data_IF_913518713812
#
_entry.id   IF_913518713812
#
_cell.length_a   1.000
_cell.length_b   1.000
_cell.length_c   1.000
_cell.angle_alpha   90.00
_cell.angle_beta   90.00
_cell.angle_gamma   90.00
#
_symmetry.space_group_name_H-M   'P 1'
#
loop_
_entity.id
_entity.type
_entity.pdbx_description
1 polymer ?
#
# COMPACT_ATOMS: atom_id res chain seq x y z
N UNK A 1 35.45 25.65 0.59
CA UNK A 1 34.56 25.24 1.69
C UNK A 1 32.82 25.99 1.36
N UNK A 2 31.76 24.86 0.86
CA UNK A 2 31.35 25.27 0.75
C UNK A 2 30.19 25.95 1.61
N UNK A 3 29.33 26.68 1.00
CA UNK A 3 28.48 27.97 1.70
C UNK A 3 27.18 26.83 2.70
N UNK A 4 26.89 25.87 2.54
CA UNK A 4 25.84 25.05 3.23
C UNK A 4 26.73 24.12 4.06
N UNK A 5 27.66 24.24 4.50
CA UNK A 5 28.65 23.95 5.58
C UNK A 5 28.12 25.05 7.40
N UNK A 6 28.17 26.42 6.30
CA UNK A 6 28.50 27.55 7.55
C UNK A 6 26.60 27.96 8.21
N UNK A 7 25.93 27.25 6.99
CA UNK A 7 24.53 27.25 7.34
C UNK A 7 24.29 26.14 7.98
N UNK A 8 24.67 24.77 8.23
CA UNK A 8 23.99 23.91 9.02
C UNK A 8 24.54 24.32 10.35
N UNK A 9 26.15 24.67 10.59
CA UNK A 9 26.44 24.87 11.63
C UNK A 9 25.54 26.19 12.66
N UNK A 10 25.03 26.84 11.69
CA UNK A 10 25.06 27.84 12.39
C UNK A 10 23.11 27.49 12.67
N UNK A 11 22.51 26.34 12.44
CA UNK A 11 21.55 26.02 12.71
C UNK A 11 21.29 25.59 13.65
N UNK A 12 23.03 24.38 13.50
CA UNK A 12 23.13 23.36 15.39
C UNK A 12 23.17 24.37 16.44
N UNK A 13 24.30 25.32 16.00
CA UNK A 13 24.36 26.66 17.17
C UNK A 13 23.19 27.00 17.78
N UNK A 14 22.08 27.32 17.13
CA UNK A 14 20.43 27.85 17.36
C UNK A 14 20.63 29.14 16.87
N UNK A 15 22.27 29.64 16.22
CA UNK A 15 22.50 31.36 16.04
C UNK A 15 21.42 31.44 14.74
N UNK A 16 20.90 30.37 14.15
CA UNK A 16 19.95 30.72 13.04
C UNK A 16 18.25 29.97 13.23
N UNK A 17 16.51 30.53 13.68
CA UNK A 17 16.21 29.83 13.73
C UNK A 17 15.20 30.39 12.98
N UNK A 18 13.79 29.13 12.25
CA UNK A 18 12.83 29.54 11.47
C UNK A 18 12.07 29.67 12.25
N UNK A 19 11.08 30.56 12.16
CA UNK A 19 9.91 30.86 13.18
C UNK A 19 8.39 30.65 12.42
N UNK A 20 8.83 28.89 12.88
CA UNK A 20 7.60 27.99 12.23
C UNK A 20 5.91 28.49 13.04
N UNK A 21 6.39 28.70 14.49
CA UNK A 21 5.08 29.12 15.36
C UNK A 21 4.35 30.55 14.60
N UNK A 22 5.12 31.72 14.69
CA UNK A 22 4.54 33.06 14.55
C UNK A 22 4.08 33.07 13.05
N UNK A 23 4.14 31.88 12.06
CA UNK A 23 3.63 31.57 10.87
C UNK A 23 2.51 30.69 10.36
N UNK A 24 2.35 30.25 12.24
CA UNK A 24 1.60 28.70 12.00
C UNK A 24 0.17 28.83 11.21
N UNK A 25 0.08 30.23 10.40
CA UNK A 25 -1.37 29.89 9.48
C UNK A 25 -1.24 30.01 8.20
N UNK A 26 0.52 30.19 7.85
CA UNK A 26 0.54 29.80 6.56
C UNK A 26 0.70 28.32 6.65
N UNK A 27 1.28 27.84 7.72
CA UNK A 27 1.61 26.28 7.40
C UNK A 27 0.25 25.44 7.12
N UNK A 28 -0.63 25.87 8.41
CA UNK A 28 -1.75 25.10 8.16
C UNK A 28 -2.03 25.10 6.95
N UNK A 29 -2.15 26.64 6.30
CA UNK A 29 -3.12 26.87 5.14
C UNK A 29 -2.44 25.44 3.91
N UNK A 30 -1.21 25.45 3.82
CA UNK A 30 -0.82 25.10 3.12
C UNK A 30 -1.05 23.25 3.34
N UNK A 31 -1.25 22.45 4.93
CA UNK A 31 -0.95 21.29 5.13
C UNK A 31 -2.60 21.07 4.82
N UNK A 32 -3.72 21.96 5.11
CA UNK A 32 -4.79 21.70 4.50
C UNK A 32 -4.99 21.51 3.14
N UNK A 33 -4.45 22.64 2.08
CA UNK A 33 -4.46 22.36 0.86
C UNK A 33 -4.13 20.64 0.56
N UNK A 34 -2.88 20.51 1.04
CA UNK A 34 -2.61 18.76 0.47
C UNK A 34 -3.86 18.23 0.98
N UNK A 35 -3.98 18.15 2.41
CA UNK A 35 -5.08 16.84 2.48
C UNK A 35 -6.15 16.94 1.76
N UNK A 36 -6.75 18.24 1.58
CA UNK A 36 -7.96 18.48 0.58
C UNK A 36 -7.79 17.60 -1.04
N UNK A 37 -6.58 18.17 -1.10
CA UNK A 37 -5.87 17.59 -2.77
C UNK A 37 -6.36 16.03 -2.69
N UNK A 38 -5.11 15.34 -1.14
CA UNK A 38 -5.12 14.02 -1.15
C UNK A 38 -6.90 13.20 -0.94
N UNK A 39 -7.76 13.95 -0.28
CA UNK A 39 -8.69 13.48 -0.33
C UNK A 39 -9.46 13.38 -1.43
N UNK A 40 -9.46 14.55 -2.68
CA UNK A 40 -10.34 14.56 -3.44
C UNK A 40 -9.40 13.91 -4.82
N UNK A 41 -8.38 13.55 -4.47
CA UNK A 41 -7.34 12.39 -5.40
C UNK A 41 -8.01 11.23 -5.15
N UNK A 42 -8.24 10.67 -3.81
CA UNK A 42 -8.91 9.58 -3.25
C UNK A 42 -10.19 9.12 -3.42
N UNK A 43 -10.95 10.35 -3.38
CA UNK A 43 -12.44 10.11 -3.79
C UNK A 43 -12.49 9.94 -5.46
N UNK A 44 -11.53 10.23 -6.37
CA UNK A 44 -11.60 10.55 -7.89
C UNK A 44 -10.91 8.83 -8.14
N UNK A 45 -10.02 8.75 -7.87
CA UNK A 45 -9.43 7.53 -8.08
C UNK A 45 -9.43 6.14 -6.93
N UNK A 46 -9.93 6.24 -6.22
CA UNK A 46 -10.26 5.34 -5.08
C UNK A 46 -9.14 4.73 -4.28
N UNK A 47 -8.96 3.78 -3.71
CA UNK A 47 -7.97 3.17 -3.09
C UNK A 47 -8.08 1.56 -3.56
N UNK A 48 -6.51 1.95 -4.63
CA UNK A 48 -6.34 0.38 -5.16
C UNK A 48 -5.76 -0.86 -4.35
N UNK A 49 -6.79 -1.62 -3.39
CA UNK A 49 -6.40 -2.36 -2.51
C UNK A 49 -6.22 -3.90 -2.43
N UNK A 50 -4.72 -4.08 -2.43
CA UNK A 50 -4.36 -5.63 -2.71
C UNK A 50 -5.68 -6.68 -2.17
N UNK A 51 -5.30 -7.80 -3.37
CA UNK A 51 -6.01 -8.73 -3.05
C UNK A 51 -6.36 -9.51 -1.28
N UNK A 52 -5.03 -9.07 -0.59
CA UNK A 52 -5.75 -9.72 0.87
C UNK A 52 -7.07 -8.92 1.30
N UNK A 53 -7.13 -7.74 1.09
CA UNK A 53 -8.61 -6.82 1.54
C UNK A 53 -9.76 -7.12 0.56
N UNK A 54 -9.79 -7.25 -1.24
CA UNK A 54 -10.82 -7.24 -1.72
C UNK A 54 -11.09 -9.06 -1.61
N UNK A 55 -10.27 -9.88 -1.56
CA UNK A 55 -10.27 -11.02 -1.88
C UNK A 55 -9.86 -10.99 -3.43
N UNK A 56 -9.21 -11.90 -3.90
CA UNK A 56 -8.39 -12.44 -5.09
C UNK A 56 -8.02 -13.52 -5.66
N UNK A 57 -7.34 -13.73 -6.65
CA UNK A 57 -6.23 -14.86 -6.96
C UNK A 57 -4.86 -14.54 -7.04
N UNK A 58 -3.73 -14.75 -6.90
CA UNK A 58 -2.29 -14.88 -6.78
C UNK A 58 -2.06 -15.99 -7.30
N UNK A 59 -0.99 -16.30 -8.63
CA UNK A 59 -0.39 -16.81 -9.58
C UNK A 59 0.89 -16.00 -9.27
N UNK A 60 2.04 -17.10 -9.05
CA UNK A 60 3.47 -16.86 -8.87
C UNK A 60 4.58 -17.74 -9.59
N UNK A 61 4.80 -17.26 -10.71
CA UNK A 61 5.33 -18.05 -11.44
C UNK A 61 6.74 -18.11 -10.98
N UNK A 62 7.47 -19.00 -11.01
CA UNK A 62 8.78 -19.02 -10.29
C UNK A 62 9.87 -20.09 -11.17
N UNK A 63 9.93 -18.83 -12.58
CA UNK A 63 10.76 -19.32 -13.88
C UNK A 63 11.10 -17.82 -14.22
N UNK A 64 12.50 -17.60 -14.29
CA UNK A 64 13.33 -17.33 -15.08
C UNK A 64 13.14 -16.97 -16.71
N UNK A 65 13.35 -15.26 -17.04
CA UNK A 65 13.18 -14.58 -18.26
C UNK A 65 11.57 -14.92 -18.85
N UNK A 66 10.55 -14.94 -18.19
CA UNK A 66 9.17 -14.57 -18.18
C UNK A 66 8.78 -13.33 -18.23
N UNK A 67 8.44 -12.65 -19.21
CA UNK A 67 8.32 -10.71 -19.04
C UNK A 67 7.03 -10.72 -18.74
N UNK A 68 6.90 -9.56 -18.41
CA UNK A 68 5.28 -8.50 -17.73
C UNK A 68 4.83 -8.96 -19.04
N UNK A 69 4.43 -8.55 -20.16
CA UNK A 69 3.95 -8.63 -21.72
C UNK A 69 3.30 -9.97 -21.74
N UNK A 70 4.53 -11.17 -21.47
CA UNK A 70 4.14 -12.35 -22.18
C UNK A 70 3.04 -12.75 -21.48
N UNK A 71 3.84 -12.43 -19.58
CA UNK A 71 2.43 -13.22 -19.19
C UNK A 71 1.00 -12.41 -18.64
N UNK A 72 0.75 -11.28 -19.24
CA UNK A 72 -0.10 -10.25 -19.84
C UNK A 72 -1.05 -11.23 -20.59
N UNK A 73 -0.01 -11.31 -22.27
CA UNK A 73 -0.67 -12.01 -23.59
C UNK A 73 -1.25 -13.23 -23.02
N UNK A 74 -0.51 -14.22 -21.83
CA UNK A 74 -0.77 -15.10 -21.66
C UNK A 74 -2.46 -15.25 -20.55
N UNK A 75 -2.76 -13.83 -19.94
CA UNK A 75 -3.89 -14.00 -18.95
C UNK A 75 -4.89 -13.60 -19.65
N UNK A 76 -4.99 -12.48 -21.05
CA UNK A 76 -6.01 -12.61 -22.01
C UNK A 76 -6.74 -13.71 -22.84
N UNK A 77 -5.44 -14.60 -23.46
CA UNK A 77 -6.88 -15.70 -23.53
C UNK A 77 -6.69 -16.65 -22.72
N UNK A 78 -6.38 -16.49 -21.19
CA UNK A 78 -7.68 -17.35 -20.18
C UNK A 78 -9.05 -16.61 -20.15
N UNK A 79 -9.06 -15.63 -20.72
CA UNK A 79 -10.17 -14.58 -20.49
C UNK A 79 -10.99 -14.53 -19.24
N UNK A 80 -10.15 -14.35 -18.05
CA UNK A 80 -10.99 -13.74 -16.45
C UNK A 80 -10.90 -13.04 -16.61
N UNK A 81 -12.17 -12.55 -15.65
CA UNK A 81 -12.96 -11.43 -15.53
C UNK A 81 -12.00 -10.26 -15.10
N UNK A 82 -11.75 -9.06 -14.87
CA UNK A 82 -10.82 -8.07 -14.24
C UNK A 82 -9.39 -7.93 -14.76
N UNK A 83 -8.70 -6.60 -14.86
CA UNK A 83 -7.56 -6.77 -15.04
C UNK A 83 -6.94 -7.17 -14.24
N UNK A 84 -5.57 -8.38 -14.83
CA UNK A 84 -4.64 -8.85 -14.25
C UNK A 84 -3.53 -8.21 -14.31
N UNK A 85 -3.34 -7.81 -12.57
CA UNK A 85 -2.21 -6.85 -12.35
C UNK A 85 -0.86 -7.90 -12.35
N UNK A 86 0.11 -7.53 -13.14
CA UNK A 86 1.34 -8.14 -13.16
C UNK A 86 2.26 -7.78 -13.09
N UNK A 87 3.48 -8.26 -12.21
CA UNK A 87 4.64 -7.71 -11.47
C UNK A 87 5.65 -8.75 -11.82
N UNK A 88 6.59 -8.13 -12.03
CA UNK A 88 8.17 -8.47 -11.65
C UNK A 88 8.20 -8.82 -9.78
N UNK A 89 8.72 -9.85 -9.83
CA UNK A 89 9.01 -10.11 -8.00
C UNK A 89 10.62 -10.22 -7.74
N UNK A 90 11.34 -9.95 -7.75
CA UNK A 90 12.75 -10.52 -7.41
C UNK A 90 13.40 -10.38 -8.91
N UNK A 91 14.75 -11.45 -9.52
CA UNK A 91 15.46 -11.25 -10.80
C UNK A 91 14.79 -12.28 -11.24
N UNK A 92 13.71 -13.20 -10.73
CA UNK A 92 13.31 -15.01 -11.64
C UNK A 92 11.89 -15.25 -11.47
N UNK A 93 11.02 -14.21 -10.89
CA UNK A 93 9.58 -14.36 -10.87
C UNK A 93 8.67 -13.84 -11.14
N UNK A 94 7.19 -13.90 -11.28
CA UNK A 94 6.53 -13.13 -12.07
C UNK A 94 5.59 -13.22 -11.32
N UNK A 95 4.51 -12.33 -10.68
CA UNK A 95 3.25 -12.45 -9.73
C UNK A 95 2.11 -11.77 -10.61
N UNK A 96 1.10 -12.59 -10.76
CA UNK A 96 -0.06 -12.28 -11.31
C UNK A 96 -1.45 -12.24 -10.61
N UNK A 97 -1.64 -10.98 -10.10
CA UNK A 97 -3.14 -10.90 -9.20
C UNK A 97 -3.88 -10.54 -9.51
N UNK A 98 -5.37 -11.49 -9.81
CA UNK A 98 -6.50 -10.87 -10.29
C UNK A 98 -7.65 -10.76 -9.40
N UNK A 99 -8.58 -9.99 -9.87
CA UNK A 99 -10.22 -10.88 -9.30
C UNK A 99 -10.79 -11.98 -8.45
N UNK A 100 -11.09 -12.06 -7.56
CA UNK A 100 -11.72 -13.36 -7.35
C UNK A 100 -11.75 -14.41 -7.89
N UNK A 101 -11.85 -15.24 -8.73
CA UNK A 101 -12.11 -16.42 -9.21
C UNK A 101 -12.60 -17.34 -8.69
N UNK A 102 -13.56 -17.89 -9.86
CA UNK A 102 -14.09 -19.36 -9.41
C UNK A 102 -13.21 -20.44 -9.04
N UNK A 103 -12.98 -21.82 -9.15
CA UNK A 103 -12.57 -23.14 -8.97
C UNK A 103 -11.87 -23.15 -10.61
N UNK A 104 -13.53 -23.40 -11.29
CA UNK A 104 -13.25 -23.69 -12.79
C UNK A 104 -12.04 -22.64 -13.38
N UNK A 105 -12.42 -21.19 -13.23
CA UNK A 105 -11.70 -20.18 -13.98
C UNK A 105 -10.05 -20.40 -13.41
N UNK A 106 -9.62 -20.76 -12.05
CA UNK A 106 -8.41 -20.65 -11.48
C UNK A 106 -8.09 -21.92 -12.50
N UNK A 107 -8.50 -23.09 -12.47
CA UNK A 107 -8.01 -24.51 -12.74
C UNK A 107 -7.68 -23.90 -14.46
N UNK A 108 -8.67 -23.03 -15.26
CA UNK A 108 -7.88 -22.67 -16.69
C UNK A 108 -6.86 -21.40 -16.84
N UNK A 109 -6.78 -20.74 -15.68
CA UNK A 109 -5.50 -20.08 -15.48
C UNK A 109 -4.39 -20.50 -15.51
N UNK A 110 -4.29 -21.79 -14.43
CA UNK A 110 -3.33 -22.59 -14.26
C UNK A 110 -2.76 -23.54 -15.79
N UNK A 111 -3.80 -24.10 -16.46
CA UNK A 111 -3.58 -24.78 -17.82
C UNK A 111 -3.05 -24.37 -18.80
N UNK A 112 -3.75 -22.74 -18.79
CA UNK A 112 -2.79 -21.94 -19.74
C UNK A 112 -1.48 -21.36 -19.30
N UNK A 113 -1.00 -20.79 -18.30
CA UNK A 113 -0.01 -20.62 -17.72
C UNK A 113 1.06 -22.03 -18.10
N UNK A 114 0.50 -22.74 -17.45
CA UNK A 114 1.53 -23.78 -18.00
C UNK A 114 1.30 -24.39 -19.03
N UNK A 115 0.77 -24.22 -19.79
CA UNK A 115 1.00 -24.83 -21.77
C UNK A 115 1.69 -23.32 -22.39
N UNK A 116 1.64 -22.36 -21.87
CA UNK A 116 2.19 -20.64 -22.41
C UNK A 116 3.51 -21.28 -22.29
N UNK A 117 3.83 -21.33 -21.07
CA UNK A 117 5.76 -21.02 -20.41
C UNK A 117 6.26 -22.51 -20.46
N UNK A 118 5.49 -23.33 -20.09
CA UNK A 118 5.65 -25.11 -20.05
C UNK A 118 6.33 -25.25 -18.68
N UNK A 119 5.89 -25.09 -18.09
CA UNK A 119 6.06 -24.88 -16.23
C UNK A 119 4.83 -26.05 -16.09
N UNK A 120 5.08 -27.09 -14.77
CA UNK A 120 4.49 -28.26 -14.40
C UNK A 120 3.48 -26.98 -13.11
N UNK A 121 2.44 -27.83 -13.38
CA UNK A 121 0.99 -26.40 -12.47
C UNK A 121 1.46 -26.64 -11.00
N UNK A 122 2.09 -28.14 -10.73
CA UNK A 122 3.02 -27.77 -8.97
C UNK A 122 3.84 -27.07 -8.94
N UNK A 123 4.59 -26.12 -9.90
CA UNK A 123 5.31 -25.22 -9.87
C UNK A 123 5.05 -23.69 -10.28
N UNK A 124 3.48 -23.69 -9.85
CA UNK A 124 2.93 -22.22 -10.07
C UNK A 124 2.52 -22.30 -8.50
N UNK A 125 3.22 -21.60 -8.13
CA UNK A 125 2.55 -21.03 -6.54
C UNK A 125 1.07 -20.33 -6.40
N UNK A 126 0.45 -21.33 -6.29
CA UNK A 126 -1.53 -20.46 -6.22
C UNK A 126 -2.01 -19.89 -4.86
N UNK A 127 -2.63 -18.77 -4.78
CA UNK A 127 -3.38 -18.48 -3.72
C UNK A 127 -4.44 -17.87 -3.61
N UNK A 128 -5.48 -18.35 -3.64
CA UNK A 128 -7.11 -18.08 -3.69
C UNK A 128 -7.22 -17.16 -2.42
N UNK A 129 -7.91 -16.26 -2.34
CA UNK A 129 -8.43 -15.52 -1.08
C UNK A 129 -9.73 -15.05 -1.15
N UNK A 130 -11.12 -15.65 -0.83
CA UNK A 130 -11.91 -15.41 -0.88
C UNK A 130 -12.61 -13.72 -0.45
N UNK A 131 -13.72 -13.31 -1.64
CA UNK A 131 -14.22 -11.99 -0.38
C UNK A 131 -14.48 -11.56 0.63
N UNK A 132 -14.92 -12.74 1.45
CA UNK A 132 -15.09 -12.82 2.74
C UNK A 132 -14.41 -12.62 3.69
N UNK A 133 -13.45 -13.05 3.33
CA UNK A 133 -11.96 -13.20 3.72
C UNK A 133 -11.79 -11.87 3.79
N UNK A 134 -11.27 -11.26 3.29
CA UNK A 134 -10.75 -10.25 2.54
C UNK A 134 -11.11 -8.88 3.70
N UNK A 135 -12.98 -9.08 3.23
CA UNK A 135 -13.56 -8.22 4.37
C UNK A 135 -13.62 -8.17 5.98
N UNK A 136 -13.65 -9.42 5.90
CA UNK A 136 -13.03 -9.54 7.65
C UNK A 136 -11.75 -9.70 8.18
N UNK A 137 -11.00 -9.46 7.62
CA UNK A 137 -9.38 -8.87 7.86
C UNK A 137 -9.43 -7.73 7.56
N UNK A 138 -10.13 -6.64 6.68
CA UNK A 138 -10.08 -5.51 6.89
C UNK A 138 -10.95 -5.15 7.44
N UNK A 139 -12.12 -5.09 8.48
CA UNK A 139 -13.01 -5.03 9.56
C UNK A 139 -11.84 -5.40 10.87
N UNK A 140 -10.86 -6.32 10.91
CA UNK A 140 -10.25 -6.62 11.84
C UNK A 140 -9.23 -5.69 12.01
N UNK A 141 -8.29 -5.47 11.14
CA UNK A 141 -7.54 -4.33 10.57
C UNK A 141 -8.14 -2.76 11.07
N UNK A 142 -9.05 -2.44 11.03
CA UNK A 142 -9.69 -1.35 10.73
C UNK A 142 -9.66 -1.25 12.65
N UNK A 143 -10.32 -1.74 13.07
CA UNK A 143 -10.77 -2.37 15.06
C UNK A 143 -9.65 -1.65 15.57
N UNK A 144 -8.81 -2.82 14.74
CA UNK A 144 -7.02 -3.07 15.51
C UNK A 144 -6.37 -1.29 15.48
N UNK A 145 -6.77 -1.28 14.51
CA UNK A 145 -5.47 0.41 14.43
C UNK A 145 -6.88 1.52 15.21
N UNK A 146 -7.91 1.49 15.45
CA UNK A 146 -8.35 2.33 16.39
C UNK A 146 -7.91 2.28 17.61
N UNK A 147 -8.13 0.80 17.87
CA UNK A 147 -8.08 0.51 19.35
C UNK A 147 -6.90 0.82 19.80
N UNK A 148 -5.79 0.75 18.60
CA UNK A 148 -4.04 0.95 18.94
C UNK A 148 -4.32 2.49 19.44
N UNK A 149 -4.52 3.40 18.81
CA UNK A 149 -4.66 4.67 18.57
C UNK A 149 -5.25 5.47 19.96
N UNK A 150 -6.50 4.78 20.17
CA UNK A 150 -6.79 4.96 21.57
C UNK A 150 -6.29 4.80 22.46
N UNK A 151 -5.22 3.28 22.55
CA UNK A 151 -4.67 3.15 23.78
C UNK A 151 -3.30 4.09 23.49
N UNK A 152 -2.75 4.36 22.65
CA UNK A 152 -1.47 5.30 22.38
C UNK A 152 -1.72 6.39 22.81
N UNK A 153 -2.89 6.90 22.45
CA UNK A 153 -3.55 8.44 23.09
C UNK A 153 -3.69 8.55 24.37
N UNK A 154 -4.16 7.76 25.47
CA UNK A 154 -4.60 6.88 26.65
C UNK A 154 -3.22 7.08 27.37
N UNK A 155 -2.15 6.26 26.61
CA UNK A 155 -0.97 6.30 27.08
C UNK A 155 0.05 7.56 27.40
N UNK A 156 0.11 8.63 26.22
CA UNK A 156 0.81 9.65 26.13
C UNK A 156 -0.38 10.44 26.98
N UNK A 157 -1.35 10.76 27.16
CA UNK A 157 -2.10 11.40 27.86
C UNK A 157 -1.75 11.13 30.04
N UNK A 158 -1.53 9.86 29.86
CA UNK A 158 -0.92 9.60 30.99
C UNK A 158 0.87 10.15 31.67
N UNK A 159 1.22 10.07 30.61
CA UNK A 159 2.88 9.74 30.59
C UNK A 159 3.46 11.76 30.14
N UNK A 160 2.77 12.69 29.78
CA UNK A 160 2.98 13.70 29.26
C UNK A 160 1.48 14.90 29.55
N UNK A 161 1.63 15.81 28.91
CA UNK A 161 0.44 16.15 29.51
C UNK A 161 -0.81 16.11 28.18
N UNK A 162 -2.12 16.13 28.11
CA UNK A 162 -3.08 15.86 27.38
C UNK A 162 -3.18 16.33 26.13
N UNK A 163 -2.97 17.72 26.71
CA UNK A 163 -2.81 18.44 24.97
C UNK A 163 -1.79 18.19 24.28
N UNK A 164 -0.36 17.60 24.43
CA UNK A 164 0.38 16.78 23.44
C UNK A 164 0.24 15.77 23.46
N UNK A 165 -0.75 15.07 23.58
CA UNK A 165 -1.27 13.61 23.12
C UNK A 165 -2.04 13.96 22.34
N UNK A 166 -3.01 15.27 22.35
CA UNK A 166 -3.64 15.64 21.17
C UNK A 166 -3.38 15.63 20.01
N UNK A 167 -2.01 16.41 19.85
CA UNK A 167 -1.29 16.95 19.05
C UNK A 167 -0.21 16.09 18.41
N UNK A 168 -0.04 14.86 19.07
CA UNK A 168 0.66 13.87 18.45
C UNK A 168 -0.33 12.75 17.81
N UNK A 169 -1.08 12.64 18.24
CA UNK A 169 -2.64 12.27 17.41
C UNK A 169 -2.97 12.91 16.14
N UNK A 170 -3.18 14.20 16.39
CA UNK A 170 -3.49 14.91 14.96
C UNK A 170 -2.24 14.96 13.56
N UNK A 171 -0.76 14.82 14.37
CA UNK A 171 0.11 14.26 13.10
C UNK A 171 0.27 13.14 12.70
N UNK A 172 -0.26 11.86 13.72
CA UNK A 172 -0.84 10.78 12.82
C UNK A 172 -1.12 11.13 11.59
N UNK A 173 -2.63 11.64 12.30
CA UNK A 173 -3.80 11.43 10.87
C UNK A 173 -3.39 12.42 10.23
N UNK A 174 -2.65 13.29 10.46
CA UNK A 174 -2.00 14.20 9.19
C UNK A 174 -0.83 13.84 8.29
N UNK A 175 -0.24 12.79 8.74
CA UNK A 175 0.75 12.37 7.94
C UNK A 175 -0.08 10.51 7.01
#
# INVERSE_FOLDING_TARGET
MSKLSGLGGRLYSGETSFDFIGQRRRWYSISAVFILASIAALAIQGLHLGIEFKGGSEFVLNQSGITVPEARAAMDKANVPGDPIVQTVGSSKVRIQTGALTNAQSTKVLDVLSSTFSIAKADIDTRLIGPSWGKEITRKAVYGLFGFLIFVMLYLAMAFEPKMAVAAIAAVVHD
#
